data_IF_488954581030
#
_entry.id   IF_488954581030
#
_cell.length_a   1.000
_cell.length_b   1.000
_cell.length_c   1.000
_cell.angle_alpha   90.00
_cell.angle_beta   90.00
_cell.angle_gamma   90.00
#
_symmetry.space_group_name_H-M   'P 1'
#
loop_
_entity.id
_entity.type
_entity.pdbx_description
1 polymer ?
#
# COMPACT_ATOMS: atom_id res chain seq x y z
N UNK A 1 26.69 5.37 5.05
CA UNK A 1 25.37 5.51 4.61
C UNK A 1 25.62 4.58 3.16
N UNK A 2 24.88 3.62 3.01
CA UNK A 2 24.47 2.98 1.64
C UNK A 2 23.87 3.79 0.63
N UNK A 3 24.68 3.99 -0.77
CA UNK A 3 24.07 4.86 -1.76
C UNK A 3 22.55 4.43 -1.85
N UNK A 4 21.98 5.72 -1.64
CA UNK A 4 19.78 5.49 -1.58
C UNK A 4 19.74 5.67 -3.21
N UNK A 5 19.02 4.39 -3.60
CA UNK A 5 18.76 4.09 -4.73
C UNK A 5 17.73 3.52 -4.57
N UNK A 6 15.85 4.44 -5.48
CA UNK A 6 14.93 4.86 -5.00
C UNK A 6 14.33 3.84 -5.98
N UNK A 7 15.35 2.60 -7.15
CA UNK A 7 14.76 1.52 -7.30
C UNK A 7 15.14 0.61 -6.97
N UNK A 8 15.56 0.25 -5.42
CA UNK A 8 15.50 -0.70 -4.61
C UNK A 8 14.08 -0.92 -4.01
N UNK A 9 13.97 0.55 -3.86
CA UNK A 9 12.47 0.36 -2.58
C UNK A 9 11.43 0.48 -3.66
N UNK A 10 11.24 1.03 -4.90
CA UNK A 10 10.36 1.32 -5.74
C UNK A 10 10.24 -0.03 -7.12
N UNK A 11 11.25 -0.47 -7.01
CA UNK A 11 11.42 -2.03 -7.90
C UNK A 11 10.93 -3.25 -6.63
N UNK A 12 10.98 -3.23 -5.30
CA UNK A 12 10.77 -4.41 -4.74
C UNK A 12 8.76 -4.66 -4.72
N UNK A 13 8.56 -5.80 -4.47
CA UNK A 13 7.20 -6.11 -5.05
C UNK A 13 6.17 -6.43 -3.37
N UNK A 14 6.94 -5.96 -2.11
CA UNK A 14 6.15 -5.92 -1.31
C UNK A 14 5.65 -4.38 -1.18
N UNK A 15 6.35 -3.09 -1.71
CA UNK A 15 5.77 -2.17 -1.92
C UNK A 15 5.42 -2.13 -2.76
N UNK A 16 5.09 -2.90 -3.55
CA UNK A 16 4.10 -2.62 -4.81
C UNK A 16 2.61 -3.38 -4.40
N UNK A 17 2.97 -4.51 -3.45
CA UNK A 17 1.65 -4.80 -2.82
C UNK A 17 0.99 -4.12 -2.08
N UNK A 18 1.73 -3.61 -1.20
CA UNK A 18 1.39 -2.80 0.18
C UNK A 18 0.67 -1.38 -0.71
N UNK A 19 1.23 -0.91 -1.47
CA UNK A 19 0.97 0.37 -2.43
C UNK A 19 -0.48 -0.09 -3.13
N UNK A 20 -0.83 -1.34 -3.87
CA UNK A 20 -1.73 -1.58 -4.19
C UNK A 20 -2.97 -2.01 -3.09
N UNK A 21 -2.70 -2.44 -1.88
CA UNK A 21 -3.53 -2.60 -0.68
C UNK A 21 -4.26 -1.66 -0.94
N UNK A 22 -3.10 -0.61 -0.35
CA UNK A 22 -3.49 0.56 -0.14
C UNK A 22 -4.24 1.70 -0.85
N UNK A 23 -4.19 1.34 -2.30
CA UNK A 23 -5.09 2.41 -3.15
C UNK A 23 -6.30 1.66 -3.64
N UNK A 24 -6.66 0.39 -3.12
CA UNK A 24 -7.91 -0.40 -3.03
C UNK A 24 -8.56 -0.02 -1.02
N UNK A 25 -7.94 -0.21 -0.28
CA UNK A 25 -8.51 0.66 0.76
C UNK A 25 -8.96 2.18 0.33
N UNK A 26 -8.14 3.13 0.25
CA UNK A 26 -8.78 4.19 -0.48
C UNK A 26 -9.70 4.29 -1.75
N UNK A 27 -9.75 3.11 -2.59
CA UNK A 27 -11.25 3.60 -3.55
C UNK A 27 -12.59 2.71 -2.99
N UNK A 28 -11.91 1.61 -2.45
CA UNK A 28 -13.37 1.22 -2.30
C UNK A 28 -14.06 0.74 -0.27
N UNK A 29 -12.47 0.66 0.18
CA UNK A 29 -12.44 0.63 1.97
C UNK A 29 -12.85 2.33 2.32
N UNK A 30 -12.65 3.58 1.66
CA UNK A 30 -12.72 4.40 1.77
C UNK A 30 -11.61 5.16 3.05
N UNK A 31 -10.81 4.19 3.14
CA UNK A 31 -9.54 4.12 4.89
C UNK A 31 -8.70 4.99 4.28
N UNK A 32 -9.11 6.47 4.41
CA UNK A 32 -8.21 7.95 3.89
C UNK A 32 -7.19 7.84 5.64
N UNK A 33 -7.93 7.49 6.10
CA UNK A 33 -7.05 7.31 7.78
C UNK A 33 -5.64 7.04 7.57
N UNK A 34 -5.81 5.46 6.73
CA UNK A 34 -4.34 4.95 6.76
C UNK A 34 -3.20 6.11 5.62
N UNK A 35 -4.51 6.47 4.71
CA UNK A 35 -2.95 7.88 4.05
C UNK A 35 -2.39 9.06 4.65
N UNK A 36 -3.14 9.53 6.09
CA UNK A 36 -3.10 10.88 7.09
C UNK A 36 -1.87 9.93 7.41
N UNK A 37 -2.41 8.98 8.46
CA UNK A 37 -1.13 8.33 9.20
C UNK A 37 0.03 8.33 8.36
N UNK A 38 0.33 7.21 7.42
CA UNK A 38 1.37 7.22 6.09
C UNK A 38 1.84 8.68 6.47
N UNK A 39 1.05 9.79 5.67
CA UNK A 39 1.77 10.90 5.69
C UNK A 39 2.71 11.72 6.78
N UNK A 40 2.38 11.18 8.01
CA UNK A 40 3.08 11.91 9.28
C UNK A 40 4.24 11.18 10.32
N UNK A 41 4.00 9.14 9.61
CA UNK A 41 5.07 8.84 10.08
C UNK A 41 6.47 9.01 10.09
N UNK A 42 6.72 9.55 10.90
CA UNK A 42 8.35 9.65 11.17
C UNK A 42 9.37 8.56 11.97
N UNK A 43 8.93 7.77 12.59
CA UNK A 43 10.18 7.02 13.22
C UNK A 43 9.63 5.19 12.77
N UNK A 44 10.38 4.47 12.99
CA UNK A 44 10.31 3.30 12.75
C UNK A 44 9.20 2.11 13.35
N UNK A 45 8.84 2.97 14.82
CA UNK A 45 7.78 2.74 15.74
C UNK A 45 6.84 3.03 15.27
N UNK A 46 6.34 4.52 14.78
CA UNK A 46 5.13 4.92 14.41
C UNK A 46 4.58 4.19 13.22
N UNK A 47 5.83 3.65 12.18
CA UNK A 47 5.64 3.12 11.34
C UNK A 47 4.83 1.53 11.29
N UNK A 48 5.43 0.77 12.18
CA UNK A 48 5.02 0.05 12.65
C UNK A 48 3.32 -0.54 13.22
N UNK A 49 3.78 0.97 13.94
CA UNK A 49 2.27 0.75 14.68
C UNK A 49 0.67 1.07 13.38
N UNK A 50 1.34 2.14 12.39
CA UNK A 50 0.56 2.62 10.86
C UNK A 50 0.42 0.94 10.18
N UNK A 51 1.09 0.84 10.04
CA UNK A 51 1.12 -0.39 9.18
C UNK A 51 0.47 -1.64 9.81
N UNK A 52 0.53 -1.92 11.39
CA UNK A 52 -0.55 -3.10 11.99
C UNK A 52 -1.93 -2.31 12.23
N UNK A 53 -2.46 -1.04 11.85
CA UNK A 53 -3.62 -0.84 11.78
C UNK A 53 -4.70 -0.82 10.49
N UNK A 54 -3.50 -0.24 9.31
CA UNK A 54 -3.88 -0.34 8.05
C UNK A 54 -4.20 -2.11 7.93
N UNK A 55 -3.30 -2.67 8.30
CA UNK A 55 -3.73 -4.17 7.93
C UNK A 55 -4.87 -4.49 8.63
N UNK A 56 -4.89 -4.48 9.77
CA UNK A 56 -6.83 -4.71 10.63
C UNK A 56 -7.40 -3.82 9.69
N UNK A 57 -7.68 -2.68 9.17
CA UNK A 57 -8.77 -2.12 8.44
C UNK A 57 -8.85 -2.51 6.92
N UNK A 58 -7.67 -3.35 6.67
CA UNK A 58 -7.54 -3.86 4.98
C UNK A 58 -8.34 -4.84 5.13
N UNK A 59 -7.70 -5.77 6.07
CA UNK A 59 -8.61 -7.24 6.45
C UNK A 59 -9.79 -7.13 6.16
N UNK A 60 -11.15 -6.02 6.79
CA UNK A 60 -12.46 -5.90 6.71
C UNK A 60 -12.76 -5.80 5.18
N UNK A 61 -11.96 -4.87 4.36
CA UNK A 61 -12.03 -4.69 2.59
C UNK A 61 -11.73 -5.98 2.18
N UNK A 62 -10.46 -6.59 2.26
CA UNK A 62 -10.25 -7.42 1.36
C UNK A 62 -11.09 -8.40 1.53
N UNK A 63 -11.97 -9.24 2.97
CA UNK A 63 -13.15 -10.18 3.38
C UNK A 63 -14.60 -9.42 2.23
N UNK A 64 -14.42 -8.19 2.43
CA UNK A 64 -15.96 -7.41 1.78
C UNK A 64 -15.55 -8.06 0.19
N UNK A 65 -14.43 -7.75 -0.56
CA UNK A 65 -14.19 -8.08 -1.39
C UNK A 65 -14.61 -6.42 -2.69
N UNK A 66 -14.73 -7.18 -3.96
CA UNK A 66 -15.08 -5.91 -4.84
C UNK A 66 -15.67 -6.39 -6.01
N UNK A 67 -16.60 -6.20 -6.62
CA UNK A 67 -17.65 -6.87 -7.94
C UNK A 67 -16.99 -8.12 -7.55
N UNK A 68 -17.88 -8.87 -7.03
CA UNK A 68 -17.71 -10.24 -6.51
C UNK A 68 -16.59 -11.13 -6.24
N UNK A 69 -15.18 -10.23 -6.34
CA UNK A 69 -14.31 -10.80 -6.02
C UNK A 69 -13.25 -10.75 -4.35
N UNK A 70 -13.09 -11.43 -3.70
CA UNK A 70 -12.18 -11.06 -2.83
C UNK A 70 -10.56 -10.48 -2.83
N UNK A 71 -10.32 -9.31 -2.52
CA UNK A 71 -9.17 -8.89 -2.62
C UNK A 71 -8.15 -9.38 -2.14
N UNK A 72 -7.21 -9.48 -3.02
CA UNK A 72 -5.34 -10.56 -1.84
C UNK A 72 -5.15 -8.98 -1.10
N UNK A 73 -5.26 -10.41 0.02
CA UNK A 73 -4.48 -10.25 1.00
C UNK A 73 -2.87 -9.53 0.86
N UNK A 74 -2.61 -8.98 1.82
CA UNK A 74 -0.85 -9.35 2.07
C UNK A 74 -0.16 -10.58 2.82
N UNK A 75 1.09 -10.90 2.55
CA UNK A 75 1.79 -11.47 2.75
C UNK A 75 2.82 -11.19 3.99
N UNK A 76 2.79 -12.31 5.12
CA UNK A 76 3.67 -12.50 6.24
C UNK A 76 5.08 -12.20 5.44
N UNK A 77 5.39 -12.62 4.44
CA UNK A 77 6.37 -12.26 3.76
C UNK A 77 6.72 -10.98 3.03
N UNK A 78 5.58 -10.47 2.47
CA UNK A 78 5.59 -9.03 2.40
C UNK A 78 5.61 -8.16 3.63
N UNK A 79 5.31 -8.46 4.68
CA UNK A 79 5.63 -7.45 5.63
C UNK A 79 6.69 -7.76 6.20
N UNK A 80 7.60 -8.64 6.38
CA UNK A 80 9.07 -8.77 6.77
C UNK A 80 9.58 -7.96 5.63
N UNK A 81 9.74 -8.07 4.35
CA UNK A 81 10.55 -7.79 3.16
C UNK A 81 10.30 -6.01 3.54
N UNK A 82 8.63 -5.74 3.55
CA UNK A 82 8.70 -3.76 3.88
C UNK A 82 9.64 -3.32 5.35
N UNK A 83 9.34 -4.35 6.15
CA UNK A 83 10.20 -3.75 7.68
C UNK A 83 11.35 -4.08 7.38
N UNK A 84 12.19 -4.81 6.63
CA UNK A 84 13.57 -4.59 6.30
C UNK A 84 13.99 -4.02 5.13
N UNK A 85 12.94 -2.83 4.52
CA UNK A 85 13.38 -1.83 3.46
C UNK A 85 13.29 -0.60 4.42
N UNK A 86 12.30 -0.35 5.56
CA UNK A 86 11.95 0.38 6.46
C UNK A 86 13.94 0.45 7.61
N UNK A 87 14.62 -0.58 8.06
CA UNK A 87 15.22 -0.90 8.70
C UNK A 87 16.77 -0.51 7.50
N UNK A 88 16.83 -0.43 6.16
CA UNK A 88 17.44 0.04 5.45
C UNK A 88 18.24 1.26 5.19
N UNK A 89 16.47 1.78 4.75
CA UNK A 89 16.25 2.91 3.88
C UNK A 89 16.10 4.04 4.59
N UNK A 90 15.13 3.88 5.84
CA UNK A 90 14.61 4.87 6.75
C UNK A 90 13.10 5.20 6.36
N UNK A 91 12.00 5.49 7.31
CA UNK A 91 10.72 5.88 7.33
C UNK A 91 10.30 6.02 5.65
N UNK A 92 10.91 7.41 5.66
CA UNK A 92 10.34 8.32 4.63
C UNK A 92 10.58 8.08 3.13
N UNK A 93 11.51 7.71 2.72
CA UNK A 93 11.16 6.89 1.58
C UNK A 93 10.36 5.58 1.58
N UNK A 94 10.02 4.96 2.44
CA UNK A 94 9.60 4.06 2.16
C UNK A 94 8.05 4.24 2.20
N UNK A 95 7.47 5.04 2.80
CA UNK A 95 5.92 5.58 3.21
C UNK A 95 6.13 6.71 1.58
N UNK A 96 6.62 6.93 1.30
CA UNK A 96 7.06 7.62 -0.10
C UNK A 96 6.51 6.69 -1.01
N UNK A 97 7.16 5.86 -1.24
CA UNK A 97 7.20 5.02 -2.35
C UNK A 97 5.57 4.43 -2.45
N UNK A 98 5.40 3.69 -1.05
CA UNK A 98 3.83 3.39 -0.70
C UNK A 98 2.28 4.56 -0.99
N UNK A 99 2.83 5.57 -0.79
CA UNK A 99 1.87 6.70 -1.05
C UNK A 99 1.52 6.73 -2.69
N UNK A 100 3.13 6.92 -3.49
CA UNK A 100 2.95 6.68 -4.79
C UNK A 100 2.15 5.47 -5.72
N UNK A 101 2.68 4.64 -5.25
CA UNK A 101 2.04 3.53 -5.72
C UNK A 101 0.08 3.40 -5.52
N UNK A 102 0.09 3.82 -4.08
CA UNK A 102 -1.56 4.07 -4.02
C UNK A 102 -1.87 5.46 -4.54
N UNK A 103 -1.52 6.37 -4.65
CA UNK A 103 -2.21 7.64 -6.00
C UNK A 103 -1.68 7.25 -7.67
N UNK A 104 -0.40 7.16 -8.21
CA UNK A 104 -0.41 6.74 -9.07
C UNK A 104 -1.43 6.20 -10.13
N UNK A 105 -2.14 6.40 -11.15
CA UNK A 105 -2.48 5.64 -12.45
C UNK A 105 -1.73 4.40 -12.50
N UNK A 106 -2.47 3.58 -12.69
CA UNK A 106 -2.03 1.96 -13.17
C UNK A 106 -3.13 2.20 -14.70
N UNK A 107 -2.13 1.83 -15.67
CA UNK A 107 -2.64 1.66 -16.90
C UNK A 107 -3.59 0.62 -16.87
N UNK A 108 -3.72 -0.74 -15.91
CA UNK A 108 -4.47 -1.44 -16.37
C UNK A 108 -5.79 -2.05 -15.44
N UNK A 109 -5.88 -0.52 -14.36
CA UNK A 109 -7.09 -0.88 -13.67
C UNK A 109 -8.23 -0.57 -14.13
N UNK A 110 -7.84 0.59 -15.14
CA UNK A 110 -9.30 1.37 -15.80
C UNK A 110 -9.77 1.36 -17.06
N UNK A 111 -9.97 0.12 -17.59
CA UNK A 111 -10.55 -0.29 -18.79
C UNK A 111 -12.15 -0.30 -18.06
N UNK A 112 -13.32 1.10 -18.39
CA UNK A 112 -14.36 0.75 -18.12
C UNK A 112 -14.75 -0.30 -19.33
N UNK A 113 -15.11 -1.69 -18.75
CA UNK A 113 -15.90 -2.55 -19.14
C UNK A 113 -17.47 -2.17 -19.32
N UNK A 114 -17.27 -1.08 -20.75
CA UNK A 114 -18.61 -0.57 -21.46
C UNK A 114 -19.90 -0.02 -21.09
N UNK A 115 -20.04 1.27 -20.94
CA UNK A 115 -21.20 1.67 -20.65
C UNK A 115 -21.94 1.10 -21.86
N UNK A 116 -22.74 0.17 -21.43
CA UNK A 116 -23.81 -0.10 -21.98
C UNK A 116 -25.30 0.76 -22.18
N UNK A 117 -25.33 2.24 -22.80
CA UNK A 117 -25.95 3.12 -22.99
C UNK A 117 -27.19 2.06 -23.66
N UNK A 118 -28.10 2.30 -22.67
CA UNK A 118 -29.52 1.29 -22.57
C UNK A 118 -30.18 2.71 -23.24
#
# INVERSE_FOLDING_TARGET
>A
MSEFKLGDIFGCEAVKNFGSALRKALRIGEDYASLVELEYVETKEQFEEVIKKFLRRYESTARKGYRGKELSRLSEKDLEELMSLVDKYDVKPVRAALISYALVKSEREESPESEEVV
#
